data_IF_498026690765
#
_entry.id   IF_498026690765
#
_cell.length_a   1.000
_cell.length_b   1.000
_cell.length_c   1.000
_cell.angle_alpha   90.00
_cell.angle_beta   90.00
_cell.angle_gamma   90.00
#
_symmetry.space_group_name_H-M   'P 1'
#
loop_
_entity.id
_entity.type
_entity.pdbx_description
1 polymer ?
#
# COMPACT_ATOMS: atom_id res chain seq x y z
N UNK A 1 23.26 12.98 29.24
CA UNK A 1 21.56 12.80 28.48
C UNK A 1 21.84 11.47 27.51
N UNK A 2 20.70 10.60 27.06
CA UNK A 2 21.00 9.02 26.35
C UNK A 2 20.95 10.38 24.45
N UNK A 3 21.94 9.44 23.69
CA UNK A 3 21.71 10.26 22.21
C UNK A 3 20.37 9.66 21.96
N UNK A 4 19.77 10.42 20.72
CA UNK A 4 18.75 10.39 20.40
C UNK A 4 19.37 9.76 18.96
N UNK A 5 17.87 9.03 18.06
CA UNK A 5 18.49 8.66 16.60
C UNK A 5 18.45 9.93 15.52
N UNK A 6 19.46 10.54 15.77
CA UNK A 6 19.20 12.00 14.87
C UNK A 6 18.92 11.57 13.11
N UNK A 7 18.32 10.28 12.56
CA UNK A 7 17.92 9.97 11.15
C UNK A 7 16.63 10.82 11.53
N UNK A 8 15.89 10.83 12.59
CA UNK A 8 14.70 11.28 12.30
C UNK A 8 13.90 12.63 12.12
N UNK A 9 15.41 13.43 12.23
CA UNK A 9 15.77 15.17 12.17
C UNK A 9 15.87 14.99 10.81
N UNK A 10 16.29 14.25 9.84
CA UNK A 10 16.39 14.39 8.60
C UNK A 10 14.62 14.28 7.87
N UNK A 11 13.75 13.75 8.46
CA UNK A 11 12.69 14.14 7.67
C UNK A 11 11.60 15.48 7.67
N UNK A 12 12.09 16.23 6.43
CA UNK A 12 11.87 17.70 6.55
C UNK A 12 10.27 17.88 7.27
N UNK A 13 9.55 17.16 7.20
CA UNK A 13 7.80 17.53 6.96
C UNK A 13 7.60 16.36 7.93
N UNK A 14 6.61 16.60 8.61
CA UNK A 14 5.46 15.77 9.41
C UNK A 14 5.28 14.50 8.07
N UNK A 15 4.67 13.16 8.60
CA UNK A 15 3.98 12.70 7.47
C UNK A 15 2.63 12.77 6.86
N UNK A 16 2.95 12.38 5.87
CA UNK A 16 1.91 12.75 4.69
C UNK A 16 0.55 13.15 5.34
N UNK A 17 0.06 12.11 5.92
CA UNK A 17 -1.61 11.36 6.15
C UNK A 17 -2.01 12.95 7.67
N UNK A 18 -0.94 12.17 8.58
CA UNK A 18 -0.94 13.50 9.38
C UNK A 18 -1.53 15.17 9.34
N UNK A 19 -0.33 15.75 8.35
CA UNK A 19 -0.16 16.69 7.67
C UNK A 19 -1.71 17.20 6.98
N UNK A 20 -2.13 16.22 6.22
CA UNK A 20 -3.73 16.42 5.46
C UNK A 20 -4.55 16.43 6.64
N UNK A 21 -4.66 15.92 7.72
CA UNK A 21 -5.21 15.72 8.93
C UNK A 21 -5.76 17.33 9.63
N UNK A 22 -4.41 17.53 10.04
CA UNK A 22 -4.34 19.29 10.21
C UNK A 22 -4.66 20.09 9.50
N UNK A 23 -4.70 20.40 8.33
CA UNK A 23 -4.76 21.31 7.01
C UNK A 23 -6.55 20.99 7.36
N UNK A 24 -7.00 19.77 7.13
CA UNK A 24 -8.62 19.63 7.55
C UNK A 24 -9.40 20.20 8.36
N UNK A 25 -8.63 19.76 9.59
CA UNK A 25 -8.76 20.47 11.00
C UNK A 25 -9.38 21.89 10.96
N UNK A 26 -8.08 22.47 10.43
CA UNK A 26 -8.14 23.96 10.62
C UNK A 26 -8.95 24.58 9.74
N UNK A 27 -9.08 24.03 8.12
CA UNK A 27 -10.50 24.45 7.45
C UNK A 27 -11.27 24.26 8.26
N UNK A 28 -11.82 23.19 8.81
CA UNK A 28 -13.41 23.10 9.08
C UNK A 28 -13.61 23.74 10.47
N UNK A 29 -12.65 24.04 11.42
CA UNK A 29 -12.53 25.05 12.26
C UNK A 29 -12.61 26.44 12.10
N UNK A 30 -12.11 26.63 11.00
CA UNK A 30 -12.22 28.04 10.24
C UNK A 30 -13.57 28.68 9.74
N UNK A 31 -14.42 27.36 8.96
CA UNK A 31 -15.40 27.15 8.42
C UNK A 31 -16.76 26.08 8.89
N UNK A 32 -17.09 26.91 10.01
CA UNK A 32 -17.48 25.51 10.70
C UNK A 32 -19.39 25.85 9.67
N UNK A 33 -19.79 26.33 9.19
CA UNK A 33 -20.65 26.67 7.97
C UNK A 33 -20.51 25.26 6.94
N UNK A 34 -19.26 24.53 6.85
CA UNK A 34 -19.33 23.45 5.54
C UNK A 34 -18.82 22.77 6.37
N UNK A 35 -18.30 22.74 7.30
CA UNK A 35 -17.49 21.28 8.16
C UNK A 35 -18.09 20.31 8.13
N UNK A 36 -19.37 20.26 8.43
CA UNK A 36 -20.24 18.90 8.67
C UNK A 36 -20.49 18.48 6.87
N UNK A 37 -20.09 19.40 5.74
CA UNK A 37 -20.29 18.87 4.64
C UNK A 37 -19.40 18.60 3.67
N UNK A 38 -17.77 18.43 4.73
CA UNK A 38 -16.65 17.87 3.76
C UNK A 38 -16.56 16.58 3.63
N UNK A 39 -16.63 16.01 2.45
CA UNK A 39 -16.78 15.12 1.20
C UNK A 39 -14.94 14.65 1.91
N UNK A 40 -14.40 13.22 2.29
CA UNK A 40 -13.09 12.66 2.54
C UNK A 40 -12.92 11.60 1.28
N UNK A 41 -12.14 11.94 0.49
CA UNK A 41 -11.43 10.87 -0.37
C UNK A 41 -10.05 11.03 -0.37
N UNK A 42 -9.47 11.59 0.86
CA UNK A 42 -8.03 11.64 0.81
C UNK A 42 -7.39 10.40 1.10
N UNK A 43 -7.27 9.87 2.89
CA UNK A 43 -7.02 8.95 3.12
C UNK A 43 -7.70 7.62 2.62
N UNK A 44 -7.15 6.64 1.55
CA UNK A 44 -7.85 5.27 1.01
C UNK A 44 -8.40 4.21 2.41
N UNK A 45 -9.17 4.95 3.39
CA UNK A 45 -9.53 4.30 4.38
C UNK A 45 -11.93 3.33 4.11
N UNK A 46 -11.82 2.27 3.92
CA UNK A 46 -12.56 1.52 3.99
C UNK A 46 -13.51 2.25 4.53
N UNK A 47 -14.92 2.42 3.53
CA UNK A 47 -16.22 2.76 4.85
C UNK A 47 -17.38 2.51 4.68
N UNK A 48 -17.85 1.33 3.70
CA UNK A 48 -18.68 0.34 3.82
C UNK A 48 -18.21 -0.94 5.18
N UNK A 49 -19.69 -1.58 5.51
CA UNK A 49 -18.94 -2.62 6.60
C UNK A 49 -18.60 -3.53 6.27
N UNK A 50 -17.54 -4.23 7.47
CA UNK A 50 -16.80 -5.43 7.30
C UNK A 50 -18.20 -6.77 6.56
N UNK A 51 -17.46 -7.63 5.93
CA UNK A 51 -18.42 -9.06 5.44
C UNK A 51 -18.98 -9.04 6.94
N UNK A 52 -20.54 -9.74 6.07
CA UNK A 52 -21.60 -10.50 7.41
C UNK A 52 -20.52 -11.56 7.73
N UNK A 53 -19.25 -12.61 7.00
CA UNK A 53 -19.02 -13.63 7.39
C UNK A 53 -17.96 -13.26 8.50
N UNK A 54 -17.38 -12.09 7.95
CA UNK A 54 -16.08 -12.20 9.22
C UNK A 54 -16.62 -11.36 10.76
N UNK A 55 -17.49 -10.46 10.50
CA UNK A 55 -18.94 -10.39 11.66
C UNK A 55 -19.15 -11.38 12.43
N UNK A 56 -19.59 -12.57 11.68
CA UNK A 56 -20.09 -14.21 11.76
C UNK A 56 -18.98 -14.70 12.78
N UNK A 57 -17.61 -14.47 11.97
CA UNK A 57 -16.65 -15.16 13.06
C UNK A 57 -15.99 -14.44 14.27
N UNK A 58 -15.86 -13.02 13.73
CA UNK A 58 -15.55 -12.26 14.93
C UNK A 58 -16.21 -12.58 16.37
N UNK A 59 -17.94 -12.75 16.22
CA UNK A 59 -18.57 -13.01 17.64
C UNK A 59 -18.21 -14.65 17.74
N UNK A 60 -18.12 -15.32 16.76
CA UNK A 60 -17.89 -16.72 17.01
C UNK A 60 -16.19 -16.50 18.13
N UNK A 61 -15.64 -16.25 18.04
CA UNK A 61 -14.10 -16.37 18.32
C UNK A 61 -13.73 -15.32 19.24
N UNK A 62 -14.77 -14.12 19.65
CA UNK A 62 -14.91 -13.91 21.08
C UNK A 62 -15.68 -14.56 21.68
N UNK A 63 -17.04 -15.19 21.74
CA UNK A 63 -17.52 -16.06 22.44
C UNK A 63 -16.42 -17.42 22.88
N UNK A 64 -15.53 -17.92 22.00
CA UNK A 64 -14.98 -18.62 22.11
C UNK A 64 -13.71 -18.52 23.29
N UNK A 65 -13.54 -17.31 22.74
CA UNK A 65 -12.50 -16.38 24.32
C UNK A 65 -12.84 -16.26 25.94
N UNK A 66 -14.53 -16.13 25.56
CA UNK A 66 -15.35 -16.24 27.01
C UNK A 66 -15.12 -17.57 27.84
N UNK A 67 -15.01 -18.87 27.01
CA UNK A 67 -15.15 -20.07 27.46
C UNK A 67 -13.01 -21.06 28.03
N UNK A 68 -13.14 -21.05 29.04
CA UNK A 68 -11.85 -21.58 29.71
C UNK A 68 -11.31 -23.03 28.63
N UNK A 69 -12.00 -23.58 28.13
CA UNK A 69 -11.56 -24.19 27.17
C UNK A 69 -11.25 -24.20 26.03
N UNK A 70 -12.19 -23.48 25.17
CA UNK A 70 -11.68 -22.48 24.12
C UNK A 70 -10.46 -21.82 23.99
N UNK A 71 -10.61 -20.62 25.29
CA UNK A 71 -9.64 -19.80 25.26
C UNK A 71 -8.20 -20.06 24.61
N UNK A 72 -7.76 -18.86 24.00
CA UNK A 72 -6.49 -18.60 23.43
C UNK A 72 -5.81 -17.50 23.69
N UNK A 73 -4.70 -17.78 24.61
CA UNK A 73 -3.58 -16.86 24.83
C UNK A 73 -2.77 -16.00 23.91
N UNK A 74 -1.51 -16.22 24.06
CA UNK A 74 -0.46 -15.98 22.85
C UNK A 74 -0.70 -16.90 21.91
N UNK A 75 -0.64 -16.71 20.56
CA UNK A 75 -0.64 -17.30 19.59
C UNK A 75 0.32 -17.76 19.04
N UNK A 76 0.88 -18.53 18.01
CA UNK A 76 1.82 -18.65 17.26
C UNK A 76 2.20 -17.22 16.67
N UNK A 77 3.16 -16.29 16.65
CA UNK A 77 3.20 -15.27 16.31
C UNK A 77 3.79 -15.11 14.88
N UNK A 78 4.06 -16.06 13.86
CA UNK A 78 3.96 -15.96 12.87
C UNK A 78 2.29 -16.64 12.30
N UNK A 79 1.23 -16.59 13.11
CA UNK A 79 -0.26 -16.73 12.57
C UNK A 79 -0.48 -18.40 12.79
N UNK A 80 -1.43 -18.23 13.13
CA UNK A 80 -2.44 -19.90 13.27
C UNK A 80 -2.43 -20.45 11.46
N UNK A 81 -2.37 -21.79 11.78
CA UNK A 81 -2.43 -22.99 10.60
C UNK A 81 -3.03 -22.55 9.96
N UNK A 82 -4.67 -22.52 10.38
CA UNK A 82 -5.69 -22.39 9.67
C UNK A 82 -5.70 -20.95 8.75
N UNK A 83 -5.24 -20.11 8.93
CA UNK A 83 -5.11 -19.06 8.56
C UNK A 83 -4.23 -18.90 7.34
N UNK A 84 -2.93 -19.31 7.57
CA UNK A 84 -1.69 -19.53 6.61
C UNK A 84 -2.09 -20.77 5.73
N UNK A 85 -2.66 -21.99 5.98
CA UNK A 85 -3.04 -22.77 4.92
C UNK A 85 -4.00 -22.15 4.12
N UNK A 86 -5.22 -21.34 4.82
CA UNK A 86 -6.37 -20.65 3.87
C UNK A 86 -5.75 -19.65 3.15
N UNK A 87 -4.28 -18.70 3.23
CA UNK A 87 -3.69 -17.86 2.43
C UNK A 87 -3.13 -18.72 1.07
N UNK A 88 -2.18 -19.64 1.57
CA UNK A 88 -1.30 -20.55 0.34
C UNK A 88 -2.22 -21.26 -0.63
N UNK A 89 -3.14 -22.24 -0.12
CA UNK A 89 -4.15 -22.45 -1.10
C UNK A 89 -4.79 -21.26 -1.86
N UNK A 90 -5.38 -20.50 -1.51
CA UNK A 90 -6.23 -19.40 -2.16
C UNK A 90 -5.97 -19.18 -2.75
N UNK A 91 -4.71 -17.96 -2.29
CA UNK A 91 -3.97 -16.79 -3.12
C UNK A 91 -3.23 -17.06 -3.64
N UNK A 92 -1.98 -18.46 -3.66
CA UNK A 92 -0.99 -18.75 -4.26
C UNK A 92 -1.55 -20.08 -5.03
N UNK A 93 -1.75 -21.08 -4.44
CA UNK A 93 -1.50 -22.54 -5.06
C UNK A 93 -2.98 -22.52 -6.21
N UNK A 94 -4.01 -21.59 -5.71
CA UNK A 94 -5.08 -21.53 -6.71
C UNK A 94 -4.65 -21.11 -7.78
N UNK A 95 -3.64 -20.38 -7.71
CA UNK A 95 -3.12 -19.58 -9.19
C UNK A 95 -1.91 -20.52 -9.78
N UNK A 96 -1.51 -21.55 -9.10
CA UNK A 96 -0.41 -22.81 -9.91
C UNK A 96 0.95 -21.59 -9.03
N UNK A 97 1.14 -21.36 -8.09
CA UNK A 97 1.69 -20.89 -7.53
C UNK A 97 2.23 -21.35 -5.96
N UNK A 98 3.57 -22.24 -6.08
CA UNK A 98 3.85 -23.20 -4.76
C UNK A 98 4.59 -22.31 -3.62
N UNK A 99 3.69 -21.93 -2.84
CA UNK A 99 3.90 -21.29 -1.58
C UNK A 99 3.54 -22.39 -0.54
N UNK A 100 4.37 -22.49 0.37
CA UNK A 100 4.04 -22.90 1.66
C UNK A 100 3.30 -22.23 3.16
N UNK A 101 2.74 -22.62 3.78
CA UNK A 101 1.90 -21.77 4.60
C UNK A 101 3.20 -21.52 5.42
N UNK A 102 4.01 -22.09 5.89
CA UNK A 102 5.49 -21.94 6.57
C UNK A 102 6.34 -20.65 6.17
N UNK A 103 6.30 -20.23 4.79
CA UNK A 103 6.31 -18.87 4.39
C UNK A 103 5.72 -17.50 4.52
N UNK A 104 4.54 -18.04 5.23
CA UNK A 104 3.78 -16.72 5.41
C UNK A 104 3.81 -16.20 6.65
N UNK A 105 4.08 -14.81 7.02
CA UNK A 105 3.69 -14.01 8.22
C UNK A 105 2.88 -13.60 8.16
N UNK A 106 1.56 -13.57 9.08
CA UNK A 106 0.58 -13.03 9.38
C UNK A 106 1.24 -11.74 10.08
N UNK A 107 0.46 -10.43 9.90
CA UNK A 107 1.00 -9.29 10.28
C UNK A 107 0.18 -8.31 10.98
N UNK A 108 -0.06 -6.88 11.46
CA UNK A 108 -0.94 -5.98 12.00
C UNK A 108 -1.27 -5.36 11.00
N UNK A 109 -0.80 -5.67 9.49
CA UNK A 109 -0.96 -4.97 8.05
C UNK A 109 0.69 -4.62 7.58
N UNK A 110 0.72 -4.42 6.46
CA UNK A 110 1.89 -4.29 5.07
C UNK A 110 2.84 -3.09 5.86
N UNK A 111 1.81 -2.21 6.42
CA UNK A 111 2.64 -0.79 6.44
C UNK A 111 3.93 -0.93 7.59
N UNK A 112 3.27 -2.29 8.68
CA UNK A 112 3.99 -2.30 10.04
C UNK A 112 5.29 -3.36 9.34
N UNK A 113 5.11 -4.50 8.42
CA UNK A 113 5.91 -4.93 7.78
C UNK A 113 6.85 -4.29 6.67
N UNK A 114 6.46 -3.62 6.04
CA UNK A 114 7.33 -2.58 5.15
C UNK A 114 8.09 -1.95 5.92
N UNK A 115 8.07 -0.92 7.07
CA UNK A 115 8.40 -0.60 8.14
C UNK A 115 9.69 -1.86 8.75
N UNK A 116 9.25 -2.70 9.73
CA UNK A 116 10.16 -3.66 10.07
C UNK A 116 11.03 -4.34 9.29
N UNK A 117 10.60 -4.64 8.16
CA UNK A 117 11.70 -5.55 6.96
C UNK A 117 12.33 -4.95 6.94
N UNK A 118 12.91 -3.89 7.14
CA UNK A 118 13.99 -3.45 7.39
C UNK A 118 15.73 -4.01 8.22
N UNK A 119 14.67 -4.17 9.36
CA UNK A 119 15.69 -4.73 10.57
C UNK A 119 16.51 -5.92 9.77
N UNK A 120 15.76 -6.72 9.09
CA UNK A 120 16.72 -7.90 8.63
C UNK A 120 17.36 -7.72 8.00
N UNK A 121 17.95 -6.24 7.08
CA UNK A 121 18.88 -5.61 6.12
C UNK A 121 19.72 -5.45 6.80
N UNK A 122 20.97 -5.67 6.44
CA UNK A 122 22.49 -4.70 6.96
C UNK A 122 22.46 -3.69 6.71
N UNK A 123 23.30 -2.78 7.11
CA UNK A 123 23.72 -1.49 6.39
C UNK A 123 24.08 -1.25 5.28
N UNK A 124 24.40 -0.25 4.80
CA UNK A 124 25.13 0.42 3.33
C UNK A 124 24.50 -0.62 2.24
N UNK A 125 23.19 -1.03 2.35
CA UNK A 125 22.46 -1.49 1.14
C UNK A 125 22.19 -0.53 -0.03
N UNK A 126 21.76 -0.09 -1.38
CA UNK A 126 21.75 0.76 -2.26
C UNK A 126 20.25 0.32 -2.60
N UNK A 127 19.27 1.20 -2.19
CA UNK A 127 17.96 1.43 -2.28
C UNK A 127 17.42 2.01 -3.55
N UNK A 128 16.48 0.86 -3.83
CA UNK A 128 15.63 1.41 -4.92
C UNK A 128 13.96 1.69 -4.82
N UNK A 129 13.47 2.72 -5.61
CA UNK A 129 12.05 2.56 -5.43
C UNK A 129 11.40 3.28 -6.45
N UNK A 130 10.17 2.81 -6.57
CA UNK A 130 9.18 4.09 -7.73
C UNK A 130 8.90 5.16 -7.41
N UNK A 131 8.69 6.53 -8.24
CA UNK A 131 8.18 7.73 -7.85
C UNK A 131 7.49 8.02 -8.76
N UNK A 132 6.23 8.54 -8.37
CA UNK A 132 5.56 8.28 -6.89
C UNK A 132 5.18 6.95 -6.55
N UNK A 133 5.41 6.99 -4.91
CA UNK A 133 4.92 5.65 -4.67
C UNK A 133 4.40 6.03 -2.61
N UNK A 134 4.05 5.00 -2.40
CA UNK A 134 3.69 5.25 -0.95
C UNK A 134 4.66 5.85 0.20
N UNK A 135 4.87 6.55 0.74
CA UNK A 135 5.48 6.77 1.43
C UNK A 135 6.76 6.33 2.33
N UNK A 136 5.67 5.28 3.23
CA UNK A 136 6.34 4.44 3.95
C UNK A 136 7.69 4.01 3.35
N UNK A 137 7.96 3.92 2.37
CA UNK A 137 9.23 2.90 1.89
C UNK A 137 10.49 4.06 2.09
N UNK A 138 10.00 5.34 1.65
CA UNK A 138 11.29 6.42 1.95
C UNK A 138 11.50 6.58 3.72
N UNK A 139 10.33 6.73 4.17
CA UNK A 139 10.25 7.40 5.48
C UNK A 139 11.19 6.29 6.42
N UNK A 140 10.99 5.11 6.04
CA UNK A 140 11.57 4.26 6.89
C UNK A 140 12.86 3.56 7.11
N UNK A 141 13.45 4.33 5.66
CA UNK A 141 14.60 3.73 5.19
C UNK A 141 15.28 4.97 5.79
N UNK A 142 15.02 6.75 5.86
CA UNK A 142 15.37 7.71 6.33
C UNK A 142 15.07 6.99 7.68
N UNK A 143 14.50 6.55 8.10
CA UNK A 143 14.69 6.67 10.06
C UNK A 143 15.16 5.63 10.43
N UNK A 144 16.03 4.68 9.32
CA UNK A 144 16.98 3.81 10.11
C UNK A 144 18.57 3.87 9.23
N UNK A 145 18.42 5.05 8.46
CA UNK A 145 19.67 5.78 7.92
C UNK A 145 20.17 5.22 6.75
N UNK A 146 19.38 4.80 6.08
CA UNK A 146 19.55 4.08 4.80
C UNK A 146 19.97 5.03 3.77
N UNK A 147 19.20 6.32 4.14
CA UNK A 147 18.47 7.33 3.07
C UNK A 147 19.36 8.77 2.77
N UNK A 148 20.32 8.82 3.46
CA UNK A 148 21.56 9.64 3.87
C UNK A 148 20.76 11.16 3.97
N UNK A 149 21.11 12.76 3.37
CA UNK A 149 20.30 13.37 3.65
C UNK A 149 19.29 14.10 2.52
N UNK A 150 18.82 15.16 2.94
CA UNK A 150 17.91 15.54 1.59
C UNK A 150 18.22 16.28 0.76
N UNK A 151 17.97 16.34 -0.77
CA UNK A 151 18.35 16.55 -1.59
C UNK A 151 18.35 17.57 -2.21
N UNK A 152 17.25 18.37 -1.36
CA UNK A 152 16.80 20.02 -2.08
C UNK A 152 16.15 19.29 -3.16
N UNK A 153 15.48 18.40 -3.55
CA UNK A 153 14.76 18.01 -5.03
C UNK A 153 13.53 17.21 -4.16
N UNK A 154 12.92 16.89 -3.09
CA UNK A 154 12.05 16.35 -2.10
C UNK A 154 12.37 14.98 -2.47
N UNK A 155 13.47 14.31 -1.86
CA UNK A 155 14.36 12.99 -2.08
C UNK A 155 15.52 13.26 -1.07
N UNK A 156 16.17 12.13 -1.09
CA UNK A 156 17.31 12.01 -0.13
C UNK A 156 18.25 11.18 -0.80
N UNK A 157 19.75 11.86 -0.63
CA UNK A 157 20.76 11.60 -1.58
C UNK A 157 21.42 10.52 -1.92
N UNK A 158 21.22 9.13 -0.93
CA UNK A 158 21.42 8.02 -1.04
C UNK A 158 20.36 6.85 -1.65
N UNK A 159 18.98 7.35 -1.97
CA UNK A 159 18.28 6.78 -2.37
C UNK A 159 17.74 6.61 -4.31
N UNK A 160 17.58 5.72 -4.51
CA UNK A 160 17.75 5.75 -6.09
C UNK A 160 16.17 5.42 -6.42
N UNK A 161 15.84 6.93 -7.01
CA UNK A 161 14.25 6.80 -7.38
C UNK A 161 13.93 6.67 -8.79
N UNK A 162 13.00 5.61 -9.13
CA UNK A 162 12.69 5.29 -10.10
C UNK A 162 11.31 5.83 -10.69
N UNK A 163 11.52 6.64 -12.05
CA UNK A 163 10.33 7.59 -12.40
C UNK A 163 9.33 7.05 -13.06
N UNK A 164 8.07 6.90 -12.34
CA UNK A 164 6.71 6.42 -13.18
C UNK A 164 5.95 7.79 -13.50
N UNK A 165 6.05 8.09 -14.62
CA UNK A 165 5.66 8.92 -15.38
C UNK A 165 4.48 8.80 -16.42
N UNK A 166 3.95 9.75 -16.96
CA UNK A 166 2.57 9.32 -17.51
C UNK A 166 3.02 8.88 -18.91
N UNK A 167 4.43 9.63 -19.49
CA UNK A 167 4.79 8.54 -20.51
C UNK A 167 5.52 7.73 -20.96
N UNK A 168 6.39 7.27 -19.43
CA UNK A 168 5.94 5.67 -19.37
C UNK A 168 5.16 4.85 -19.26
N UNK A 169 4.02 4.94 -18.60
CA UNK A 169 2.67 4.62 -18.76
C UNK A 169 3.06 4.27 -17.13
N UNK A 170 3.55 4.86 -15.82
CA UNK A 170 3.73 4.64 -14.95
C UNK A 170 4.42 3.43 -14.51
N UNK A 171 5.37 2.78 -15.47
CA UNK A 171 5.98 1.78 -15.21
C UNK A 171 7.76 2.22 -15.38
N UNK A 172 8.66 2.58 -14.16
CA UNK A 172 9.95 2.70 -14.21
C UNK A 172 10.82 1.78 -15.35
N UNK A 173 12.21 2.71 -15.54
CA UNK A 173 12.52 1.62 -16.29
C UNK A 173 13.62 1.02 -15.44
N UNK A 174 14.38 -0.10 -15.71
CA UNK A 174 15.25 -0.49 -14.22
C UNK A 174 16.66 0.89 -14.11
N UNK A 175 17.28 0.41 -13.31
CA UNK A 175 18.23 0.95 -12.67
C UNK A 175 19.19 1.03 -13.32
N UNK A 176 20.12 2.15 -13.47
CA UNK A 176 20.81 2.16 -14.23
C UNK A 176 22.68 1.61 -13.65
N UNK A 177 22.69 1.88 -12.38
CA UNK A 177 23.92 1.02 -11.92
C UNK A 177 23.36 -0.05 -10.88
N UNK A 178 23.96 -1.18 -10.75
CA UNK A 178 23.18 -2.07 -9.61
C UNK A 178 22.53 -1.21 -8.06
N UNK A 179 21.62 -2.26 -7.75
CA UNK A 179 21.01 -1.78 -6.18
C UNK A 179 20.54 -3.48 -5.22
N UNK A 180 20.33 -3.21 -4.55
CA UNK A 180 20.89 -4.43 -3.36
C UNK A 180 19.47 -4.53 -3.09
N UNK A 181 18.26 -3.88 -2.93
CA UNK A 181 16.65 -3.49 -2.60
C UNK A 181 15.78 -2.42 -3.50
N UNK A 182 15.11 -3.68 -3.86
CA UNK A 182 14.17 -2.43 -4.73
C UNK A 182 12.59 -2.64 -4.50
N UNK A 183 11.69 -1.30 -4.32
CA UNK A 183 10.55 -1.02 -3.47
C UNK A 183 9.73 -1.24 -4.90
N UNK A 184 8.82 -2.34 -5.37
CA UNK A 184 8.06 -2.03 -6.13
C UNK A 184 6.26 -2.19 -5.57
N UNK A 185 5.25 -1.36 -6.12
CA UNK A 185 3.89 -1.55 -5.61
C UNK A 185 2.92 -1.23 -6.81
N UNK A 186 2.21 -2.87 -6.58
CA UNK A 186 1.49 -2.90 -8.00
C UNK A 186 0.34 -3.84 -7.20
N UNK A 187 -1.06 -3.15 -8.05
CA UNK A 187 -1.52 -2.05 -8.53
C UNK A 187 -0.86 -0.42 -7.19
N UNK A 188 0.16 -0.17 -8.18
CA UNK A 188 0.68 1.35 -7.12
C UNK A 188 0.21 2.48 -6.88
N UNK A 189 0.05 2.59 -5.82
CA UNK A 189 -0.28 3.37 -4.85
C UNK A 189 0.94 4.68 -5.03
N UNK A 190 0.11 5.62 -5.51
CA UNK A 190 -0.67 6.31 -5.53
C UNK A 190 -1.36 6.40 -7.44
N UNK A 191 -0.42 5.74 -8.43
CA UNK A 191 -0.74 6.21 -9.75
C UNK A 191 -2.14 5.42 -10.50
N UNK A 192 -2.08 3.72 -9.58
CA UNK A 192 -3.41 3.09 -10.06
C UNK A 192 -2.49 1.95 -10.68
N UNK A 193 -1.37 2.41 -11.81
CA UNK A 193 -0.35 1.33 -12.37
C UNK A 193 -0.28 -0.39 -12.51
N UNK A 194 -0.49 -0.75 -12.99
CA UNK A 194 -0.39 -2.30 -12.70
C UNK A 194 0.94 -2.65 -13.86
N UNK A 195 1.61 -3.87 -13.50
CA UNK A 195 2.90 -4.35 -14.59
C UNK A 195 2.01 -5.39 -14.89
N UNK A 196 2.45 -5.70 -16.40
CA UNK A 196 2.56 -7.00 -16.81
C UNK A 196 3.48 -7.65 -16.66
N UNK A 197 3.07 -9.13 -17.17
CA UNK A 197 3.89 -10.40 -16.74
C UNK A 197 5.23 -10.53 -17.42
N UNK A 198 5.54 -9.50 -18.39
CA UNK A 198 6.96 -9.17 -19.02
C UNK A 198 7.44 -8.08 -18.58
N UNK A 199 6.83 -6.96 -17.72
CA UNK A 199 7.72 -6.13 -17.35
C UNK A 199 8.18 -6.54 -15.88
N UNK A 200 7.14 -7.71 -15.05
CA UNK A 200 7.58 -7.90 -13.90
C UNK A 200 8.53 -9.22 -14.26
N UNK A 201 8.78 -10.10 -15.09
CA UNK A 201 9.64 -10.69 -15.49
C UNK A 201 11.23 -9.98 -15.73
N UNK A 202 11.17 -8.84 -16.46
CA UNK A 202 12.58 -7.82 -16.29
C UNK A 202 13.20 -7.40 -15.21
N UNK A 203 11.75 -7.05 -13.98
CA UNK A 203 12.72 -6.84 -12.92
C UNK A 203 13.05 -7.93 -12.35
N UNK A 204 12.50 -9.24 -12.31
CA UNK A 204 12.86 -10.22 -11.61
C UNK A 204 14.02 -10.85 -11.81
N UNK A 205 14.43 -11.09 -13.45
CA UNK A 205 16.01 -10.66 -14.11
C UNK A 205 17.13 -10.33 -14.08
N UNK A 206 16.28 -8.50 -13.74
CA UNK A 206 17.39 -7.63 -13.02
C UNK A 206 18.35 -8.08 -12.15
N UNK A 207 17.04 -8.56 -11.13
CA UNK A 207 17.33 -8.97 -9.68
C UNK A 207 18.03 -10.17 -9.44
N UNK A 208 18.05 -10.84 -9.75
CA UNK A 208 19.10 -12.07 -10.09
C UNK A 208 20.09 -11.82 -10.56
N UNK A 209 20.49 -10.63 -11.49
CA UNK A 209 21.62 -10.67 -12.42
C UNK A 209 22.47 -9.22 -11.30
N UNK A 210 21.79 -8.97 -10.49
CA UNK A 210 22.58 -8.25 -9.53
C UNK A 210 22.17 -8.63 -7.63
N UNK A 211 21.64 -9.58 -7.81
CA UNK A 211 21.65 -10.44 -6.34
C UNK A 211 20.51 -9.38 -5.18
N UNK A 212 19.72 -8.36 -6.04
CA UNK A 212 18.77 -7.78 -5.25
C UNK A 212 17.55 -8.46 -4.88
N UNK A 213 17.30 -7.59 -3.86
CA UNK A 213 15.77 -8.27 -3.16
C UNK A 213 14.85 -6.76 -3.47
N UNK A 214 13.83 -7.97 -4.29
CA UNK A 214 12.54 -7.24 -4.39
C UNK A 214 11.54 -7.06 -3.21
N UNK A 215 11.11 -6.13 -2.80
CA UNK A 215 9.75 -5.82 -1.96
C UNK A 215 8.78 -5.32 -2.33
N UNK A 216 7.91 -6.22 -3.05
CA UNK A 216 6.27 -6.37 -3.81
C UNK A 216 5.34 -6.27 -3.24
N UNK A 217 4.72 -4.73 -3.11
CA UNK A 217 3.49 -4.65 -2.19
C UNK A 217 2.42 -4.72 -2.97
N UNK A 218 2.10 -5.99 -2.87
CA UNK A 218 0.64 -6.11 -3.74
C UNK A 218 -0.48 -6.15 -2.94
N UNK A 219 -0.94 -4.73 -2.10
CA UNK A 219 -1.93 -4.89 -1.23
C UNK A 219 -3.02 -4.41 -1.73
N UNK A 220 -2.77 -3.84 -2.73
CA UNK A 220 -4.55 -3.57 -3.84
C UNK A 220 -4.48 -4.93 -4.83
N UNK A 221 -3.80 -6.18 -4.55
CA UNK A 221 -4.17 -6.82 -5.51
C UNK A 221 -5.20 -7.53 -6.43
N UNK A 222 -6.25 -7.14 -5.38
CA UNK A 222 -8.17 -7.61 -5.29
C UNK A 222 -8.73 -6.89 -6.23
N UNK A 223 -7.86 -5.46 -6.30
CA UNK A 223 -8.45 -4.52 -7.62
C UNK A 223 -8.72 -4.87 -9.11
N UNK A 224 -7.43 -5.94 -9.22
CA UNK A 224 -6.66 -5.97 -10.44
C UNK A 224 -8.08 -6.30 -11.50
N UNK A 225 -8.42 -5.96 -12.24
CA UNK A 225 -9.65 -6.25 -13.18
C UNK A 225 -9.05 -7.35 -14.25
N UNK A 226 -7.67 -7.18 -14.91
CA UNK A 226 -7.32 -7.62 -16.14
C UNK A 226 -7.03 -9.07 -15.70
N UNK A 227 -7.45 -10.17 -16.37
CA UNK A 227 -6.74 -11.32 -16.51
C UNK A 227 -5.40 -11.58 -16.78
N UNK A 228 -4.60 -11.07 -17.42
CA UNK A 228 -3.75 -11.22 -18.10
C UNK A 228 -2.29 -10.43 -17.08
N UNK A 229 -3.28 -9.72 -16.17
CA UNK A 229 -2.05 -9.11 -15.42
C UNK A 229 -1.83 -9.94 -13.67
N UNK A 230 -0.28 -10.40 -13.53
CA UNK A 230 -0.05 -11.32 -12.41
C UNK A 230 -0.63 -10.21 -11.09
N UNK A 231 -1.42 -11.15 -10.40
CA UNK A 231 -1.88 -10.39 -9.01
C UNK A 231 -0.61 -10.97 -7.91
N UNK A 232 0.42 -11.80 -8.24
CA UNK A 232 1.41 -12.10 -7.34
C UNK A 232 2.72 -11.94 -8.11
N UNK A 233 4.24 -11.73 -7.80
CA UNK A 233 5.48 -11.78 -8.12
C UNK A 233 5.34 -13.01 -8.23
N UNK A 234 5.48 -13.77 -7.55
CA UNK A 234 5.46 -15.58 -7.50
C UNK A 234 5.07 -16.21 -8.61
N UNK A 235 3.92 -15.45 -9.58
CA UNK A 235 3.29 -16.38 -10.61
C UNK A 235 4.74 -15.57 -11.49
N UNK A 236 5.94 -15.56 -11.16
CA UNK A 236 6.70 -14.99 -11.98
C UNK A 236 8.06 -15.78 -11.78
N UNK A 237 8.71 -16.68 -12.95
CA UNK A 237 9.82 -17.71 -12.81
C UNK A 237 10.71 -16.96 -11.82
N UNK A 238 11.68 -17.92 -11.10
CA UNK A 238 12.77 -17.27 -10.22
C UNK A 238 12.46 -16.31 -9.52
N UNK A 239 11.36 -15.59 -9.09
CA UNK A 239 10.97 -14.19 -7.98
C UNK A 239 11.38 -15.19 -6.65
N UNK A 240 11.05 -16.59 -6.25
CA UNK A 240 11.33 -16.63 -5.12
C UNK A 240 12.56 -17.09 -4.09
N UNK A 241 13.73 -16.52 -5.91
CA UNK A 241 14.83 -16.16 -5.15
C UNK A 241 15.48 -14.95 -4.83
N UNK A 242 14.48 -14.24 -5.49
CA UNK A 242 14.53 -12.31 -5.38
C UNK A 242 13.83 -11.46 -4.51
N UNK A 243 12.25 -12.13 -4.16
CA UNK A 243 11.05 -11.58 -3.75
C UNK A 243 10.82 -11.90 -2.28
N UNK A 244 10.27 -10.97 -1.89
CA UNK A 244 9.25 -10.64 -0.82
C UNK A 244 7.85 -10.00 -1.08
N UNK A 245 6.93 -10.64 -0.79
CA UNK A 245 5.66 -9.81 -1.34
C UNK A 245 4.97 -9.59 0.16
N UNK A 246 4.28 -8.10 -0.23
CA UNK A 246 3.56 -7.86 1.13
C UNK A 246 2.08 -7.70 0.39
N UNK A 247 1.06 -8.26 1.15
CA UNK A 247 -0.24 -8.18 0.87
C UNK A 247 -0.86 -7.93 2.50
N UNK A 248 -2.37 -7.44 2.20
CA UNK A 248 -3.24 -6.87 3.05
C UNK A 248 -4.55 -7.10 3.07
N UNK A 249 -4.92 -7.42 4.16
CA UNK A 249 -6.73 -7.35 3.92
C UNK A 249 -7.37 -5.97 4.53
N UNK A 250 -6.57 -5.22 4.42
CA UNK A 250 -7.40 -3.67 4.82
C UNK A 250 -8.27 -3.27 3.52
N UNK A 251 -7.59 -3.54 2.12
CA UNK A 251 -8.37 -3.01 0.95
C UNK A 251 -9.12 -4.37 0.71
N UNK A 252 -9.13 -5.11 0.73
CA UNK A 252 -9.90 -6.43 0.10
C UNK A 252 -11.13 -6.68 0.77
N UNK A 253 -10.83 -6.70 2.04
CA UNK A 253 -11.50 -7.15 3.79
C UNK A 253 -12.05 -6.27 4.51
N UNK A 254 -11.65 -4.93 3.97
CA UNK A 254 -12.24 -3.72 5.12
C UNK A 254 -11.50 -4.24 5.76
N UNK A 255 -9.90 -4.44 6.46
CA UNK A 255 -9.75 -4.50 7.16
C UNK A 255 -8.65 -3.34 7.97
N UNK A 256 -9.25 -2.34 7.79
CA UNK A 256 -8.53 -0.88 8.12
C UNK A 256 -8.28 -0.31 9.70
N UNK A 257 -9.46 -0.83 10.39
CA UNK A 257 -9.66 -0.82 11.53
C UNK A 257 -9.20 -2.09 12.42
N UNK A 258 -9.50 -3.52 11.46
CA UNK A 258 -9.21 -4.50 12.22
C UNK A 258 -7.75 -4.74 12.36
N UNK A 259 -6.79 -4.62 11.61
CA UNK A 259 -5.52 -4.66 11.14
C UNK A 259 -4.85 -6.24 11.16
N UNK A 260 -4.94 -6.46 9.89
CA UNK A 260 -4.71 -7.73 9.29
C UNK A 260 -4.01 -7.32 7.68
N UNK A 261 -2.85 -8.18 7.65
CA UNK A 261 -1.78 -8.69 6.93
C UNK A 261 -0.94 -9.80 6.58
N UNK A 262 -0.23 -9.67 5.73
CA UNK A 262 0.76 -10.81 6.17
C UNK A 262 1.82 -10.55 4.84
N UNK A 263 3.51 -10.79 4.83
CA UNK A 263 4.21 -11.32 4.55
C UNK A 263 4.47 -12.46 3.59
N UNK A 264 4.91 -12.80 2.41
CA UNK A 264 6.15 -13.97 1.85
C UNK A 264 6.93 -13.63 1.94
N UNK A 265 7.84 -14.88 2.56
CA UNK A 265 9.40 -14.99 2.09
C UNK A 265 9.73 -16.05 2.24
N UNK A 266 10.07 -16.40 0.97
CA UNK A 266 10.48 -17.92 0.62
C UNK A 266 11.61 -18.34 1.33
N UNK A 267 11.66 -19.68 1.53
CA UNK A 267 12.93 -20.42 2.26
C UNK A 267 14.04 -20.33 1.52
N UNK A 268 13.94 -20.27 -0.01
CA UNK A 268 14.78 -20.18 -0.94
C UNK A 268 15.12 -18.21 -0.59
N UNK A 269 15.01 -17.74 -0.52
CA UNK A 269 15.68 -16.02 -0.42
C UNK A 269 16.91 -16.02 0.22
N UNK A 270 17.56 -15.67 0.20
CA UNK A 270 19.19 -15.64 0.44
C UNK A 270 19.74 -14.49 0.67
N UNK A 271 20.51 -14.06 1.63
CA UNK A 271 21.12 -12.56 1.74
C UNK A 271 22.75 -13.13 1.80
N UNK A 272 23.46 -11.87 1.92
CA UNK A 272 25.08 -11.99 1.87
C UNK A 272 25.23 -11.52 3.60
N UNK A 273 26.06 -12.27 4.07
CA UNK A 273 26.91 -11.97 5.23
C UNK A 273 28.03 -11.64 4.88
N UNK A 274 28.83 -10.45 5.34
CA UNK A 274 29.96 -9.81 5.47
C UNK A 274 30.98 -10.49 4.97
N UNK A 275 31.33 -11.67 5.39
CA UNK A 275 32.41 -12.70 5.00
C UNK A 275 32.09 -13.32 3.61
N UNK A 276 31.24 -13.44 2.92
CA UNK A 276 30.48 -13.59 1.62
C UNK A 276 29.52 -14.40 1.39
N UNK A 277 28.97 -15.08 2.59
CA UNK A 277 28.42 -16.83 2.99
C UNK A 277 26.95 -16.32 2.31
N UNK A 278 26.32 -16.94 2.37
CA UNK A 278 24.55 -16.98 2.06
C UNK A 278 23.83 -17.28 3.54
N UNK A 279 23.10 -16.89 3.71
CA UNK A 279 21.71 -16.90 4.72
C UNK A 279 20.36 -16.75 4.55
N UNK A 280 19.50 -17.56 4.49
CA UNK A 280 18.00 -17.36 4.51
C UNK A 280 17.22 -15.90 5.18
N UNK A 281 16.67 -15.23 4.63
CA UNK A 281 15.83 -14.08 4.97
C UNK A 281 14.65 -14.39 6.14
N UNK A 282 14.05 -15.65 5.36
CA UNK A 282 12.78 -16.29 5.95
C UNK A 282 13.54 -16.83 7.79
N UNK A 283 14.73 -17.09 7.93
CA UNK A 283 15.25 -17.13 9.43
C UNK A 283 15.20 -15.95 9.79
N UNK A 284 15.88 -14.72 9.68
CA UNK A 284 16.53 -13.92 10.16
C UNK A 284 14.73 -12.83 10.45
N UNK A 285 13.48 -13.12 9.32
CA UNK A 285 12.74 -12.63 9.59
C UNK A 285 11.91 -13.50 10.70
N UNK A 286 11.50 -14.82 10.98
CA UNK A 286 11.33 -15.45 11.29
C UNK A 286 11.85 -15.26 13.14
N UNK A 287 13.24 -14.49 13.33
CA UNK A 287 13.71 -14.06 14.28
C UNK A 287 13.04 -12.77 14.82
N UNK A 288 13.11 -11.98 13.97
CA UNK A 288 12.79 -10.58 14.21
C UNK A 288 11.09 -10.65 14.48
N UNK A 289 10.27 -11.22 13.98
CA UNK A 289 8.61 -11.83 13.72
C UNK A 289 8.63 -12.21 15.32
N UNK A 290 9.20 -13.44 16.02
CA UNK A 290 9.25 -13.88 17.34
C UNK A 290 9.56 -12.81 18.65
N UNK A 291 10.49 -11.77 18.28
CA UNK A 291 10.74 -11.29 19.10
C UNK A 291 9.98 -10.09 19.12
N UNK A 292 9.88 -9.39 18.32
CA UNK A 292 9.66 -7.62 18.20
C UNK A 292 7.87 -7.60 18.28
N UNK A 293 7.18 -9.02 18.04
CA UNK A 293 6.13 -8.87 17.59
C UNK A 293 5.14 -9.89 18.34
N UNK A 294 3.81 -9.61 18.89
CA UNK A 294 3.33 -10.87 19.80
C UNK A 294 1.91 -11.47 19.05
N UNK A 295 2.01 -11.59 17.46
CA UNK A 295 1.06 -11.96 16.89
C UNK A 295 -0.32 -11.09 16.45
N UNK A 296 -0.84 -11.23 15.70
CA UNK A 296 -2.34 -10.87 15.24
C UNK A 296 -3.16 -11.27 16.34
N UNK A 297 -4.17 -10.41 16.64
CA UNK A 297 -5.30 -11.33 17.55
C UNK A 297 -6.06 -12.45 16.92
N UNK A 298 -6.68 -13.43 17.87
CA UNK A 298 -7.34 -14.99 17.18
C UNK A 298 -8.66 -14.52 16.82
N UNK A 299 -9.49 -13.60 17.38
CA UNK A 299 -10.81 -12.98 16.71
C UNK A 299 -10.29 -12.58 15.38
N UNK A 300 -9.22 -11.47 14.89
CA UNK A 300 -8.86 -10.80 13.95
C UNK A 300 -8.19 -12.03 12.85
N UNK A 301 -7.80 -13.06 12.96
CA UNK A 301 -7.37 -13.68 12.04
C UNK A 301 -8.64 -15.20 11.73
N UNK A 302 -9.26 -15.33 12.29
CA UNK A 302 -10.52 -16.11 12.26
C UNK A 302 -11.46 -15.16 11.80
N UNK A 303 -11.54 -13.73 11.46
CA UNK A 303 -11.77 -12.98 10.72
C UNK A 303 -11.74 -12.91 9.09
N UNK A 304 -10.18 -13.20 9.37
CA UNK A 304 -9.09 -13.10 7.89
C UNK A 304 -9.66 -14.61 7.37
N UNK A 305 -9.91 -15.48 8.06
CA UNK A 305 -9.67 -17.05 7.76
C UNK A 305 -11.06 -16.76 6.98
N UNK A 306 -12.29 -16.15 7.74
CA UNK A 306 -13.70 -16.03 6.98
C UNK A 306 -13.99 -15.66 5.69
N UNK A 307 -13.30 -14.63 5.34
CA UNK A 307 -12.97 -14.30 3.97
C UNK A 307 -12.40 -14.98 2.81
N UNK A 308 -12.11 -16.30 3.08
CA UNK A 308 -11.81 -17.12 2.43
C UNK A 308 -12.66 -18.43 1.98
N UNK A 309 -13.82 -18.14 2.90
CA UNK A 309 -15.13 -19.06 2.90
C UNK A 309 -16.02 -18.65 1.75
N UNK A 310 -16.48 -19.75 0.44
CA UNK A 310 -17.54 -19.34 -0.37
C UNK A 310 -18.37 -17.81 -0.32
N UNK A 311 -18.56 -17.46 1.23
CA UNK A 311 -19.71 -16.97 1.25
C UNK A 311 -18.87 -15.46 1.30
N UNK A 312 -17.50 -15.11 2.13
CA UNK A 312 -16.80 -14.02 2.20
C UNK A 312 -16.51 -13.80 0.89
N UNK A 313 -15.46 -15.08 0.32
CA UNK A 313 -15.35 -14.60 -1.27
C UNK A 313 -16.30 -13.82 -1.84
N UNK A 314 -17.63 -13.96 -1.94
CA UNK A 314 -18.77 -13.51 -2.46
C UNK A 314 -19.05 -12.52 -2.30
N UNK A 315 -18.58 -11.85 -0.65
CA UNK A 315 -19.23 -10.69 -0.22
C UNK A 315 -17.94 -9.49 -0.55
N UNK A 316 -16.79 -10.14 -0.47
CA UNK A 316 -15.49 -9.27 -0.97
C UNK A 316 -15.38 -8.95 -2.17
N UNK A 317 -16.05 -10.16 -3.09
CA UNK A 317 -16.10 -9.46 -4.82
C UNK A 317 -17.44 -8.62 -4.80
N UNK A 318 -18.26 -8.53 -4.22
CA UNK A 318 -19.40 -7.14 -3.81
C UNK A 318 -18.69 -5.99 -3.43
N UNK A 319 -18.05 -6.06 -2.47
CA UNK A 319 -17.38 -4.70 -1.96
C UNK A 319 -16.41 -4.12 -2.83
N UNK A 320 -15.69 -5.31 -3.20
CA UNK A 320 -14.60 -4.70 -4.53
C UNK A 320 -15.37 -4.22 -5.61
N UNK A 321 -16.64 -4.74 -6.34
CA UNK A 321 -17.06 -4.15 -7.26
C UNK A 321 -17.52 -2.91 -6.41
N UNK A 322 -18.10 -2.59 -5.70
CA UNK A 322 -18.64 -1.22 -5.48
C UNK A 322 -18.07 -0.04 -5.45
N UNK A 323 -16.89 -0.21 -4.74
CA UNK A 323 -15.34 0.56 -4.98
C UNK A 323 -15.54 1.06 -6.07
N UNK A 324 -14.76 0.13 -6.67
CA UNK A 324 -14.56 -0.26 -8.45
C UNK A 324 -15.86 0.78 -8.98
N UNK A 325 -16.73 0.83 -9.13
CA UNK A 325 -17.87 1.65 -9.26
C UNK A 325 -18.11 2.92 -9.27
N UNK A 326 -17.45 3.31 -7.83
CA UNK A 326 -16.96 4.59 -7.40
C UNK A 326 -15.92 5.02 -8.08
N UNK A 327 -14.97 4.05 -8.63
CA UNK A 327 -14.20 5.04 -9.01
C UNK A 327 -14.20 5.23 -10.08
N UNK A 328 -14.89 4.62 -10.93
CA UNK A 328 -15.84 5.21 -12.47
C UNK A 328 -16.18 6.14 -12.68
N UNK A 329 -17.10 6.68 -11.67
CA UNK A 329 -17.99 7.64 -11.47
C UNK A 329 -16.91 8.81 -10.95
N UNK A 330 -16.18 8.93 -10.34
CA UNK A 330 -14.90 9.67 -9.99
C UNK A 330 -14.20 9.90 -11.53
N UNK A 331 -14.06 9.00 -11.73
CA UNK A 331 -13.25 9.13 -13.30
C UNK A 331 -13.64 9.96 -14.64
N UNK A 332 -15.29 9.39 -15.01
CA UNK A 332 -15.92 10.09 -15.58
C UNK A 332 -16.26 11.45 -15.32
N UNK A 333 -16.57 11.94 -13.80
CA UNK A 333 -16.80 13.41 -13.56
C UNK A 333 -15.82 14.25 -13.85
N UNK A 334 -14.13 13.76 -13.39
CA UNK A 334 -12.94 14.44 -13.83
C UNK A 334 -12.65 14.82 -15.18
N UNK A 335 -12.84 13.79 -16.38
CA UNK A 335 -12.70 13.66 -17.58
C UNK A 335 -13.48 14.43 -18.19
N UNK A 336 -15.00 14.47 -17.83
CA UNK A 336 -15.91 15.49 -18.48
C UNK A 336 -15.85 16.79 -18.08
N UNK A 337 -14.42 17.07 -17.38
CA UNK A 337 -14.18 18.75 -16.79
C UNK A 337 -12.54 18.83 -18.17
N UNK A 338 -12.61 17.77 -18.63
CA UNK A 338 -10.89 17.61 -19.47
C UNK A 338 -9.96 17.60 -18.63
N UNK A 339 -9.69 16.76 -17.44
CA UNK A 339 -8.28 16.51 -16.62
C UNK A 339 -7.96 15.26 -17.34
N UNK A 340 -6.94 14.93 -17.22
CA UNK A 340 -6.22 13.71 -17.51
C UNK A 340 -5.91 12.57 -16.63
N UNK A 341 -6.91 11.36 -16.11
CA UNK A 341 -6.96 10.57 -15.01
C UNK A 341 -6.22 9.43 -15.30
N UNK A 342 -5.33 8.70 -14.33
CA UNK A 342 -5.13 7.01 -14.42
C UNK A 342 -5.79 6.29 -13.01
N UNK A 343 -5.65 5.24 -13.39
CA UNK A 343 -5.90 4.36 -12.08
C UNK A 343 -7.65 3.99 -12.56
N UNK A 344 -8.33 3.89 -12.03
CA UNK A 344 -9.54 3.15 -11.72
C UNK A 344 -9.99 1.50 -12.16
N UNK A 345 -9.41 0.82 -13.10
CA UNK A 345 -9.29 -0.24 -13.55
C UNK A 345 -9.00 -1.18 -12.61
N UNK A 346 -7.65 -1.12 -12.04
CA UNK A 346 -7.24 -2.22 -11.40
C UNK A 346 -6.96 -1.65 -10.17
N UNK A 347 -7.55 0.02 -9.67
CA UNK A 347 -7.42 0.28 -8.05
C UNK A 347 -8.34 1.05 -7.64
N UNK A 348 -8.91 1.44 -6.43
CA UNK A 348 -10.08 1.68 -6.18
C UNK A 348 -9.52 3.35 -5.26
N UNK A 349 -8.55 3.90 -6.61
CA UNK A 349 -8.44 5.08 -6.51
C UNK A 349 -7.74 6.01 -8.17
N UNK A 350 -7.94 7.14 -8.08
CA UNK A 350 -7.54 7.61 -9.00
C UNK A 350 -6.56 8.88 -9.28
N UNK A 351 -5.33 9.27 -10.20
CA UNK A 351 -4.61 9.52 -10.13
C UNK A 351 -4.60 10.71 -11.52
N UNK A 352 -4.18 12.17 -10.84
CA UNK A 352 -5.25 12.70 -11.30
C UNK A 352 -4.61 14.33 -12.16
N UNK A 353 -3.74 14.48 -13.07
CA UNK A 353 -3.11 15.19 -13.43
C UNK A 353 -3.83 16.57 -13.28
N UNK A 354 -3.19 18.03 -12.43
CA UNK A 354 -3.88 18.96 -12.24
C UNK A 354 -3.24 20.07 -13.55
N UNK A 355 -3.89 21.39 -13.81
CA UNK A 355 -3.72 22.15 -14.47
C UNK A 355 -2.12 22.71 -14.58
N UNK A 356 -1.63 22.97 -15.86
CA UNK A 356 -0.14 23.76 -15.68
C UNK A 356 0.11 24.70 -14.98
N UNK A 357 1.17 24.98 -14.16
CA UNK A 357 1.43 25.98 -12.91
C UNK A 357 0.96 25.30 -12.01
N UNK A 358 0.20 24.66 -11.14
CA UNK A 358 -0.39 24.44 -10.18
C UNK A 358 0.58 23.16 -9.52
N UNK A 359 0.80 23.77 -8.52
CA UNK A 359 1.22 22.86 -7.47
C UNK A 359 0.07 21.24 -6.78
N UNK A 360 0.92 20.30 -5.76
CA UNK A 360 0.00 19.58 -6.13
C UNK A 360 -0.83 20.39 -4.33
N UNK A 361 -0.30 21.08 -3.77
CA UNK A 361 -0.99 21.26 -2.61
C UNK A 361 -1.59 22.61 -3.17
N UNK A 362 -1.45 23.49 -3.80
CA UNK A 362 -2.30 24.82 -4.47
C UNK A 362 -3.48 23.70 -4.68
N UNK A 363 -3.68 22.51 -5.83
CA UNK A 363 -4.57 21.86 -5.70
C UNK A 363 -5.51 20.85 -5.19
N UNK A 364 -4.85 20.61 -3.61
CA UNK A 364 -5.46 20.30 -2.54
C UNK A 364 -6.44 21.72 -1.59
N UNK A 365 -5.49 22.30 -1.54
CA UNK A 365 -6.06 23.35 -1.14
C UNK A 365 -7.55 24.37 -1.65
N UNK A 366 -7.50 24.40 -3.21
CA UNK A 366 -8.36 24.97 -3.90
C UNK A 366 -9.44 23.90 -3.80
N UNK A 367 -9.51 22.83 -4.13
CA UNK A 367 -10.12 21.91 -4.08
C UNK A 367 -10.99 21.81 -2.51
N UNK A 368 -10.43 21.75 -1.78
CA UNK A 368 -10.88 21.76 0.20
C UNK A 368 -11.60 22.81 -0.04
N UNK A 369 -11.47 24.33 -0.41
CA UNK A 369 -11.40 25.59 -0.11
C UNK A 369 -13.11 25.61 -1.07
N UNK A 370 -13.36 25.30 -2.04
CA UNK A 370 -13.81 25.42 -3.38
C UNK A 370 -15.49 24.27 -3.51
N UNK A 371 -14.80 23.09 -3.08
CA UNK A 371 -15.82 21.79 -3.33
C UNK A 371 -15.51 20.97 -2.01
N UNK A 372 -15.26 21.02 -0.57
CA UNK A 372 -15.17 20.86 -0.01
C UNK A 372 -15.07 19.33 0.27
N UNK A 373 -14.06 19.03 -0.24
CA UNK A 373 -13.63 17.53 -0.88
C UNK A 373 -11.66 17.69 -0.37
N UNK A 374 -11.44 16.79 0.60
CA UNK A 374 -10.61 15.99 0.59
C UNK A 374 -9.59 15.46 -0.35
N UNK A 375 -8.79 15.51 -1.00
CA UNK A 375 -7.72 14.52 -1.93
C UNK A 375 -6.38 14.72 -0.95
N UNK A 376 -5.52 14.27 -1.63
CA UNK A 376 -4.08 13.54 -1.44
C UNK A 376 -3.38 14.28 -2.22
N UNK A 377 -2.21 15.38 -1.97
CA UNK A 377 -1.54 16.09 -2.73
C UNK A 377 -0.60 14.92 -3.20
N UNK A 378 -0.22 15.06 -5.21
CA UNK A 378 0.47 14.08 -5.42
C UNK A 378 2.05 14.19 -4.74
N UNK A 379 2.86 15.30 -4.81
CA UNK A 379 4.05 15.62 -3.86
C UNK A 379 4.02 15.20 -2.67
N UNK A 380 2.78 14.43 -1.98
CA UNK A 380 3.23 13.80 -0.75
C UNK A 380 3.41 12.32 -0.81
N UNK A 381 3.48 11.84 -2.37
CA UNK A 381 4.28 10.67 -2.15
C UNK A 381 5.94 10.15 -3.63
N UNK A 382 6.15 11.60 -3.50
CA UNK A 382 7.63 12.38 -3.58
C UNK A 382 7.65 13.14 -4.85
N UNK A 383 8.42 13.09 -5.73
CA UNK A 383 8.83 14.75 -6.41
C UNK A 383 8.13 14.60 -7.32
N UNK A 384 7.86 12.76 -8.36
CA UNK A 384 7.29 12.55 -9.94
C UNK A 384 5.90 12.86 -9.38
N UNK A 385 5.84 12.85 -8.07
CA UNK A 385 4.22 13.63 -7.93
C UNK A 385 3.62 14.58 -8.13
N UNK A 386 4.31 15.57 -8.32
CA UNK A 386 4.45 17.21 -8.23
C UNK A 386 3.15 17.32 -9.05
N UNK A 387 2.40 18.01 -9.30
CA UNK A 387 1.10 18.60 -10.16
C UNK A 387 0.44 17.53 -10.41
N UNK A 388 0.35 16.48 -9.61
CA UNK A 388 -1.27 15.44 -9.40
C UNK A 388 -1.64 15.38 -8.22
N UNK A 389 -2.70 14.80 -7.79
CA UNK A 389 -3.55 14.20 -6.85
C UNK A 389 -3.91 13.46 -6.99
N UNK A 390 -3.95 12.55 -5.76
CA UNK A 390 -4.62 11.21 -6.30
C UNK A 390 -6.16 11.38 -5.18
N UNK A 391 -6.99 10.88 -5.72
CA UNK A 391 -8.46 10.52 -5.06
C UNK A 391 -9.18 9.58 -4.72
N UNK A 392 -9.59 9.06 -2.93
CA UNK A 392 -10.02 7.55 -2.85
C UNK A 392 -11.42 7.78 -3.48
N UNK A 393 -11.61 6.23 -4.09
CA UNK A 393 -13.07 5.78 -4.13
C UNK A 393 -13.74 5.01 -3.09
N UNK A 394 -12.62 5.39 -1.92
CA UNK A 394 -13.41 4.19 -0.57
C UNK A 394 -14.55 5.53 -0.02
N UNK A 395 -15.32 5.99 -0.26
CA UNK A 395 -16.47 6.45 0.26
C UNK A 395 -17.64 5.53 0.04
N UNK A 396 -19.16 6.35 0.78
CA UNK A 396 -20.64 5.70 0.01
C UNK A 396 -20.92 6.26 -0.86
N UNK A 397 -21.82 5.47 -1.44
CA UNK A 397 -22.13 5.68 -3.06
C UNK A 397 -22.47 8.01 -3.16
N UNK A 398 -23.36 8.04 -2.25
CA UNK A 398 -24.15 9.41 -2.26
C UNK A 398 -22.68 9.82 -1.73
N UNK A 399 -21.83 10.09 -1.17
CA UNK A 399 -20.53 10.76 -1.28
C UNK A 399 -20.01 10.56 -2.53
N UNK A 400 -20.24 9.51 -2.68
CA UNK A 400 -19.15 9.68 -4.33
C UNK A 400 -20.10 10.63 -5.59
N UNK A 401 -21.09 10.45 -5.57
CA UNK A 401 -22.28 11.31 -6.63
C UNK A 401 -22.08 12.34 -6.29
N UNK A 402 -21.90 13.39 -4.72
CA UNK A 402 -22.03 14.59 -4.72
C UNK A 402 -20.44 14.94 -4.65
N UNK A 403 -19.31 13.95 -4.75
CA UNK A 403 -18.12 14.60 -5.23
C UNK A 403 -18.21 14.79 -6.32
N UNK A 404 -18.48 13.73 -7.84
CA UNK A 404 -18.77 14.13 -8.70
C UNK A 404 -19.63 15.54 -9.48
N UNK A 405 -20.73 15.74 -8.62
CA UNK A 405 -21.39 17.02 -8.49
C UNK A 405 -20.35 18.43 -8.20
N UNK A 406 -19.58 18.07 -7.46
CA UNK A 406 -18.98 19.37 -6.98
C UNK A 406 -17.59 19.23 -8.20
N UNK A 407 -16.84 18.35 -8.10
CA UNK A 407 -15.61 18.50 -9.07
C UNK A 407 -16.08 18.80 -10.31
N UNK A 408 -17.24 19.00 -10.98
CA UNK A 408 -17.23 19.52 -12.45
C UNK A 408 -17.13 20.82 -12.50
N UNK A 409 -17.32 21.46 -11.43
CA UNK A 409 -16.85 22.84 -11.20
C UNK A 409 -15.68 23.59 -12.07
N UNK A 410 -15.37 24.08 -13.38
CA UNK A 410 -14.60 24.44 -13.78
C UNK A 410 -13.58 25.10 -12.81
N UNK A 411 -14.41 26.20 -12.08
CA UNK A 411 -12.85 27.09 -11.08
C UNK A 411 -12.26 26.61 -10.58
N UNK A 412 -12.00 25.07 -10.25
CA UNK A 412 -11.48 24.36 -9.59
C UNK A 412 -10.21 24.02 -10.76
N UNK A 413 -10.24 23.41 -11.88
CA UNK A 413 -9.42 23.27 -12.86
C UNK A 413 -8.51 24.79 -13.88
N UNK A 414 -9.14 25.80 -13.83
CA UNK A 414 -8.42 26.99 -14.19
C UNK A 414 -7.22 27.05 -13.88
N UNK A 415 -6.19 27.77 -14.59
CA UNK A 415 -4.86 27.83 -14.79
C UNK A 415 -4.66 28.63 -13.22
N UNK A 416 -3.72 28.35 -12.67
CA UNK A 416 -2.92 29.30 -11.33
C UNK A 416 -1.94 30.29 -12.52
N UNK A 417 -2.21 31.51 -11.80
CA UNK A 417 -1.79 32.39 -12.43
C UNK A 417 -0.29 33.04 -11.88
#
# INVERSE_FOLDING_TARGET
MAFINENYLKLQAGYLFPEIARRVKAFADARPDVASRIIRCGIGDVTEPLPAACIAALHKAVDEMGVRETFRGYGPEQGYDFLRNAIADNDYKARGVDIDPDEIFVSDGSKCDCGNLLDIFGPGNRVAMMDPVYPVYVDTNVMLGNAGDPDGKGGFDKLTYLPCTAENGFVPELPKEPVDLIYLCYPNNPTGAVATREQLQKWVDFALSCHAVIVYDAAYEAFISSPEIPHSIFEIPGARECAIELRSFSKNGGFTGLRCGFAVIPKTLKGYRRNGETYPFHALWLRNHTTKFNGVAYPVQRAAEALYSPEGKAQVKQLIAFYKENARLLKEALSSVGLLVNGYADASYLWVRGPSGATSWDLFDRILQHANIVTTPGSGFGAAGEGYFRLSAFNSRANIEEACRRLVDPVLFTPFK
#
